data_IF_732574921956
#
_entry.id   IF_732574921956
#
_cell.length_a   1.000
_cell.length_b   1.000
_cell.length_c   1.000
_cell.angle_alpha   90.00
_cell.angle_beta   90.00
_cell.angle_gamma   90.00
#
_symmetry.space_group_name_H-M   'P 1'
#
loop_
_entity.id
_entity.type
_entity.pdbx_description
1 polymer ?
#
# COMPACT_ATOMS: atom_id res chain seq x y z
N UNK A 1 22.92 32.19 -45.37
CA UNK A 1 22.42 31.47 -44.58
C UNK A 1 22.05 30.42 -44.06
N UNK A 2 23.25 29.16 -43.89
CA UNK A 2 23.61 29.44 -42.85
C UNK A 2 22.79 29.17 -41.39
N UNK A 3 22.77 28.21 -40.93
CA UNK A 3 22.69 27.86 -39.18
C UNK A 3 21.09 27.54 -38.53
N UNK A 4 21.22 26.72 -38.46
CA UNK A 4 20.80 25.79 -36.88
C UNK A 4 19.76 24.62 -36.75
N UNK A 5 20.83 23.25 -37.43
CA UNK A 5 20.56 22.02 -36.88
C UNK A 5 21.96 21.43 -36.82
N UNK A 6 22.70 21.87 -35.42
CA UNK A 6 24.09 21.47 -35.12
C UNK A 6 24.07 19.84 -34.92
N UNK A 7 24.69 18.92 -35.58
CA UNK A 7 24.66 17.40 -35.07
C UNK A 7 25.21 17.32 -33.89
N UNK A 8 24.10 16.24 -33.16
CA UNK A 8 24.36 15.71 -31.63
C UNK A 8 25.25 14.57 -31.80
N UNK A 9 26.20 14.93 -31.50
CA UNK A 9 27.49 13.35 -31.21
C UNK A 9 26.48 12.12 -30.32
N UNK A 10 26.06 11.27 -31.37
CA UNK A 10 25.45 9.63 -30.85
C UNK A 10 26.37 9.17 -29.96
N UNK A 11 27.18 9.50 -28.69
CA UNK A 11 27.78 8.52 -27.79
C UNK A 11 27.69 9.77 -26.33
N UNK A 12 26.45 9.24 -25.83
CA UNK A 12 26.69 9.07 -23.89
C UNK A 12 26.94 7.81 -23.92
N UNK A 13 27.91 7.79 -23.10
CA UNK A 13 28.86 7.11 -22.32
C UNK A 13 27.89 6.51 -21.23
N UNK A 14 27.13 5.55 -21.26
CA UNK A 14 26.60 4.25 -20.24
C UNK A 14 27.51 4.02 -19.17
N UNK A 15 27.39 4.29 -18.02
CA UNK A 15 28.65 4.08 -17.01
C UNK A 15 28.64 2.25 -17.29
N UNK A 16 29.75 2.15 -17.72
CA UNK A 16 30.60 0.33 -17.25
C UNK A 16 29.72 0.02 -16.16
N UNK A 17 29.57 -1.25 -15.72
CA UNK A 17 29.30 -1.91 -14.91
C UNK A 17 30.49 -2.03 -14.34
N UNK A 18 30.69 -1.96 -13.08
CA UNK A 18 31.83 -2.03 -11.92
C UNK A 18 32.31 -3.46 -11.59
N UNK A 19 33.49 -4.13 -12.32
CA UNK A 19 33.53 -5.56 -12.07
C UNK A 19 33.42 -5.78 -10.67
N UNK A 20 33.34 -7.33 -10.18
CA UNK A 20 33.73 -7.51 -9.40
C UNK A 20 32.93 -7.10 -7.67
N UNK A 21 31.89 -7.32 -7.54
CA UNK A 21 30.54 -7.71 -6.71
C UNK A 21 29.17 -7.07 -6.05
N UNK A 22 28.61 -6.85 -8.02
CA UNK A 22 27.45 -6.73 -8.02
C UNK A 22 26.45 -7.80 -8.58
N UNK A 23 26.77 -9.18 -8.37
CA UNK A 23 25.81 -10.28 -8.94
C UNK A 23 25.58 -10.89 -7.72
N UNK A 24 25.29 -10.24 -6.34
CA UNK A 24 24.52 -10.90 -5.39
C UNK A 24 23.33 -9.65 -5.67
N UNK A 25 23.72 -8.18 -5.64
CA UNK A 25 22.78 -7.35 -5.59
C UNK A 25 21.76 -7.74 -6.97
N UNK A 26 22.42 -8.24 -8.11
CA UNK A 26 21.57 -8.59 -9.03
C UNK A 26 20.36 -9.75 -8.75
N UNK A 27 20.82 -10.38 -8.29
CA UNK A 27 19.73 -11.68 -7.79
C UNK A 27 18.81 -11.14 -6.95
N UNK A 28 19.02 -10.53 -5.84
CA UNK A 28 18.03 -10.11 -4.67
C UNK A 28 16.67 -9.35 -5.14
N UNK A 29 17.23 -8.58 -6.27
CA UNK A 29 16.32 -7.06 -7.33
C UNK A 29 15.03 -8.15 -7.93
N UNK A 30 16.28 -9.82 -8.26
CA UNK A 30 14.95 -10.08 -9.32
C UNK A 30 14.32 -11.11 -8.61
N UNK A 31 14.87 -11.45 -7.33
CA UNK A 31 13.86 -12.28 -6.38
C UNK A 31 12.77 -11.64 -5.76
N UNK A 32 12.89 -9.75 -5.40
CA UNK A 32 11.93 -9.25 -5.21
C UNK A 32 10.80 -9.13 -6.32
N UNK A 33 10.78 -9.00 -7.76
CA UNK A 33 10.48 -9.44 -8.93
C UNK A 33 9.65 -10.20 -8.75
N UNK A 34 10.16 -11.61 -8.74
CA UNK A 34 9.25 -13.25 -8.83
C UNK A 34 9.12 -13.02 -7.57
N UNK A 35 9.15 -12.79 -6.42
CA UNK A 35 8.36 -13.13 -5.39
C UNK A 35 7.11 -12.24 -5.71
N UNK A 36 7.41 -11.46 -6.11
CA UNK A 36 5.65 -10.54 -6.40
C UNK A 36 4.92 -11.49 -7.25
N UNK A 37 5.57 -12.43 -8.46
CA UNK A 37 4.84 -13.14 -9.88
C UNK A 37 4.62 -13.86 -9.07
N UNK A 38 5.25 -14.56 -7.75
CA UNK A 38 4.74 -16.16 -7.73
C UNK A 38 3.37 -15.97 -6.87
N UNK A 39 3.43 -15.78 -6.28
CA UNK A 39 2.34 -15.24 -5.58
C UNK A 39 0.91 -14.77 -6.57
N UNK A 40 0.81 -14.69 -7.49
CA UNK A 40 -0.39 -14.03 -8.31
C UNK A 40 -1.02 -15.29 -9.14
N UNK A 41 -0.56 -16.38 -9.09
CA UNK A 41 -1.27 -17.69 -9.94
C UNK A 41 -2.30 -18.40 -9.24
N UNK A 42 -3.30 -18.42 -8.74
CA UNK A 42 -4.45 -19.26 -8.60
C UNK A 42 -4.54 -20.40 -9.84
N UNK A 43 -4.14 -21.63 -9.75
CA UNK A 43 -4.20 -22.72 -10.67
C UNK A 43 -4.87 -22.74 -11.79
N UNK A 44 -5.01 -23.35 -13.05
CA UNK A 44 -5.80 -23.38 -14.10
C UNK A 44 -7.19 -23.45 -13.87
N UNK A 45 -8.16 -22.34 -13.97
CA UNK A 45 -9.61 -23.21 -14.22
C UNK A 45 -9.97 -23.56 -15.39
N UNK A 46 -10.91 -24.94 -15.00
CA UNK A 46 -10.86 -25.74 -16.18
C UNK A 46 -11.51 -25.22 -16.78
N UNK A 47 -12.13 -24.54 -17.95
CA UNK A 47 -13.48 -24.36 -18.85
C UNK A 47 -14.28 -25.60 -19.19
N UNK A 48 -15.15 -25.09 -18.12
CA UNK A 48 -16.74 -26.06 -18.38
C UNK A 48 -17.74 -25.17 -19.42
N UNK A 49 -18.02 -25.73 -20.26
CA UNK A 49 -19.34 -25.43 -21.23
C UNK A 49 -20.28 -24.82 -20.04
N UNK A 50 -20.92 -23.68 -20.29
CA UNK A 50 -22.01 -23.18 -19.43
C UNK A 50 -22.56 -22.17 -19.69
N UNK A 51 -22.84 -21.56 -21.43
CA UNK A 51 -23.83 -20.38 -21.53
C UNK A 51 -24.47 -20.23 -20.20
N UNK A 52 -23.61 -19.25 -19.72
CA UNK A 52 -25.01 -18.03 -18.74
C UNK A 52 -25.41 -16.91 -19.53
N UNK A 53 -26.55 -17.23 -19.96
CA UNK A 53 -27.73 -16.12 -20.24
C UNK A 53 -27.85 -15.03 -19.02
N UNK A 54 -27.34 -13.68 -19.09
CA UNK A 54 -28.12 -12.41 -18.38
C UNK A 54 -29.08 -12.22 -18.68
N UNK A 55 -30.36 -12.80 -17.80
CA UNK A 55 -31.52 -12.16 -18.00
C UNK A 55 -31.67 -11.49 -17.16
N UNK A 56 -31.39 -9.54 -17.01
CA UNK A 56 -31.40 -8.47 -15.69
C UNK A 56 -33.09 -8.08 -16.17
N UNK A 57 -33.85 -8.24 -15.15
CA UNK A 57 -35.41 -7.39 -15.35
C UNK A 57 -34.77 -6.06 -15.40
N UNK A 58 -36.03 -5.68 -16.09
CA UNK A 58 -35.91 -3.92 -16.37
C UNK A 58 -36.53 -3.31 -15.28
N UNK A 59 -36.19 -2.83 -14.08
CA UNK A 59 -37.21 -1.89 -12.96
C UNK A 59 -37.46 -1.02 -13.66
N UNK A 60 -38.98 -0.29 -14.05
CA UNK A 60 -39.82 0.39 -14.83
C UNK A 60 -39.77 1.63 -12.96
N UNK A 61 -39.21 2.81 -13.15
CA UNK A 61 -39.79 3.72 -12.23
C UNK A 61 -40.64 4.11 -12.07
N UNK A 62 -41.73 4.47 -11.32
CA UNK A 62 -42.73 4.95 -10.93
C UNK A 62 -42.81 5.99 -9.38
N UNK A 63 -43.03 6.83 -10.25
CA UNK A 63 -42.56 8.40 -9.54
C UNK A 63 -43.87 8.01 -8.14
N UNK A 64 -43.89 8.04 -7.18
CA UNK A 64 -44.83 8.00 -6.17
C UNK A 64 -44.21 8.55 -5.16
N UNK A 65 -44.85 9.68 -4.76
CA UNK A 65 -44.41 10.42 -3.38
C UNK A 65 -45.06 10.29 -2.04
N UNK A 66 -44.10 9.48 -1.15
CA UNK A 66 -44.16 9.13 0.03
C UNK A 66 -43.54 10.07 1.27
N UNK A 67 -45.02 10.83 1.66
CA UNK A 67 -44.84 11.37 3.07
C UNK A 67 -43.89 10.79 3.97
N UNK A 68 -43.62 11.47 4.55
CA UNK A 68 -43.18 11.49 6.17
C UNK A 68 -43.19 10.49 6.65
N UNK A 69 -42.07 9.49 7.01
CA UNK A 69 -41.37 9.03 8.10
C UNK A 69 -39.95 9.13 8.94
N UNK A 70 -40.13 9.46 9.74
CA UNK A 70 -39.28 10.20 10.70
C UNK A 70 -37.86 8.54 11.24
N UNK A 71 -37.33 8.84 10.05
CA UNK A 71 -35.81 7.80 10.33
C UNK A 71 -35.06 8.10 11.55
N UNK A 72 -35.83 7.53 12.89
CA UNK A 72 -34.90 7.26 13.81
C UNK A 72 -33.04 7.63 13.45
N UNK A 73 -32.31 8.09 14.29
CA UNK A 73 -31.34 8.23 14.14
C UNK A 73 -30.53 7.20 14.27
N UNK A 74 -30.72 6.01 14.31
CA UNK A 74 -30.33 4.34 14.96
C UNK A 74 -28.59 4.62 13.98
N UNK A 75 -27.59 5.22 14.81
CA UNK A 75 -25.92 5.04 14.66
C UNK A 75 -25.86 3.59 14.88
N UNK A 76 -25.60 2.96 13.83
CA UNK A 76 -25.61 1.37 13.88
C UNK A 76 -24.35 1.17 14.17
N UNK A 77 -24.52 0.29 15.28
CA UNK A 77 -23.58 -0.38 15.95
C UNK A 77 -22.07 -0.65 15.05
N UNK A 78 -21.32 -0.40 15.73
CA UNK A 78 -20.04 -0.45 15.05
C UNK A 78 -19.55 -2.33 14.15
N UNK A 79 -19.13 -2.42 13.27
CA UNK A 79 -18.66 -3.48 12.36
C UNK A 79 -18.62 -4.43 14.06
N UNK A 80 -18.70 -5.84 13.88
CA UNK A 80 -18.84 -6.65 15.45
C UNK A 80 -17.82 -7.07 15.38
N UNK A 81 -17.09 -6.64 17.23
CA UNK A 81 -15.60 -7.00 17.37
C UNK A 81 -15.00 -8.26 16.98
N UNK A 82 -13.96 -8.22 16.33
CA UNK A 82 -12.93 -8.90 16.23
C UNK A 82 -12.89 -9.89 17.15
N UNK A 83 -13.08 -11.40 16.98
CA UNK A 83 -13.03 -12.27 18.47
C UNK A 83 -12.11 -12.86 18.78
N UNK A 84 -11.02 -11.80 19.34
CA UNK A 84 -10.23 -12.87 19.82
C UNK A 84 -10.12 -13.47 21.17
N UNK A 85 -9.05 -14.35 21.23
CA UNK A 85 -8.88 -14.89 22.79
C UNK A 85 -8.41 -14.28 23.74
N UNK A 86 -7.02 -14.19 23.18
CA UNK A 86 -5.73 -13.45 24.11
C UNK A 86 -6.00 -11.80 24.46
N UNK A 87 -5.50 -11.51 25.38
CA UNK A 87 -4.95 -10.19 25.85
C UNK A 87 -3.85 -9.66 24.82
N UNK A 88 -2.84 -10.22 24.74
CA UNK A 88 -2.08 -9.86 23.34
C UNK A 88 -2.24 -9.52 22.18
N UNK A 89 -3.11 -10.78 21.71
CA UNK A 89 -4.12 -10.38 19.95
C UNK A 89 -4.85 -9.44 20.60
N UNK A 90 -5.31 -9.33 21.52
CA UNK A 90 -6.53 -7.60 21.26
C UNK A 90 -5.35 -6.99 20.90
N UNK A 91 -4.65 -6.73 21.81
CA UNK A 91 -3.57 -5.41 22.08
C UNK A 91 -2.94 -5.00 20.33
N UNK A 92 -2.70 -6.45 19.93
CA UNK A 92 -2.26 -6.12 18.62
C UNK A 92 -2.80 -5.61 17.80
N UNK A 93 -4.14 -6.34 17.59
CA UNK A 93 -4.76 -5.37 16.92
C UNK A 93 -5.75 -4.00 17.22
N UNK A 94 -5.79 -3.91 18.39
CA UNK A 94 -5.79 -2.59 18.62
C UNK A 94 -4.86 -1.44 18.21
N UNK A 95 -3.14 -1.98 18.00
CA UNK A 95 -2.31 -0.94 17.79
C UNK A 95 -2.43 -0.92 16.40
N UNK A 96 -2.76 -2.23 15.66
CA UNK A 96 -2.85 -1.96 14.19
C UNK A 96 -4.22 -1.05 13.59
N UNK A 97 -5.41 -1.09 14.38
CA UNK A 97 -6.41 -0.18 14.37
C UNK A 97 -5.65 1.03 14.25
N UNK A 98 -5.71 1.11 15.56
CA UNK A 98 -5.37 2.58 16.12
C UNK A 98 -4.09 3.36 14.75
N UNK A 99 -3.28 2.64 14.87
CA UNK A 99 -2.17 3.26 13.51
C UNK A 99 -3.05 3.86 12.49
N UNK A 100 -3.35 2.95 11.64
CA UNK A 100 -4.19 3.21 11.05
C UNK A 100 -5.42 4.43 10.88
N UNK A 101 -5.83 4.64 11.81
CA UNK A 101 -7.05 5.91 11.55
C UNK A 101 -6.07 6.69 12.13
N UNK A 102 -4.90 7.35 13.07
CA UNK A 102 -4.17 8.10 12.85
C UNK A 102 -2.61 7.94 12.97
N UNK A 103 -1.92 7.62 11.64
CA UNK A 103 -1.04 7.70 11.74
C UNK A 103 -0.13 8.66 12.02
N UNK A 104 -0.70 9.82 11.95
CA UNK A 104 0.53 11.34 12.64
C UNK A 104 1.00 11.32 13.98
N UNK A 105 0.16 10.77 15.06
CA UNK A 105 0.26 10.51 16.22
C UNK A 105 1.28 9.59 16.29
N UNK A 106 1.28 8.40 15.56
CA UNK A 106 2.20 7.12 15.95
C UNK A 106 3.48 7.72 15.50
N UNK A 107 3.71 8.76 14.34
CA UNK A 107 5.28 8.91 13.63
C UNK A 107 5.80 10.36 14.76
N UNK A 108 4.63 11.06 15.23
CA UNK A 108 4.95 11.65 16.53
C UNK A 108 5.63 11.26 16.97
N UNK A 109 5.00 10.39 17.85
CA UNK A 109 5.55 9.59 19.20
C UNK A 109 7.46 8.59 18.86
N UNK A 110 7.03 7.97 17.56
CA UNK A 110 8.50 7.59 17.10
C UNK A 110 9.72 8.68 16.84
N UNK A 111 9.25 9.97 16.53
CA UNK A 111 9.91 11.03 16.11
C UNK A 111 10.76 11.44 17.82
N UNK A 112 9.50 11.95 18.73
CA UNK A 112 10.20 12.10 19.98
C UNK A 112 11.07 10.88 20.57
N UNK A 113 10.73 9.59 20.43
CA UNK A 113 11.91 8.49 20.90
C UNK A 113 13.11 8.57 19.71
N UNK A 114 13.50 9.35 18.87
CA UNK A 114 14.64 9.78 18.01
C UNK A 114 14.74 8.38 16.86
N UNK A 115 13.54 7.99 16.46
CA UNK A 115 13.40 6.95 15.53
C UNK A 115 14.00 7.45 14.58
N UNK A 116 14.60 6.79 13.48
CA UNK A 116 15.04 7.38 12.07
C UNK A 116 13.69 8.08 11.59
N UNK A 117 14.09 8.91 10.45
CA UNK A 117 13.10 9.49 9.88
C UNK A 117 11.84 8.75 8.94
N UNK A 118 10.90 9.19 8.59
CA UNK A 118 9.68 8.55 7.85
C UNK A 118 9.92 9.20 6.33
N UNK A 119 10.00 8.25 5.34
CA UNK A 119 9.77 8.36 3.80
C UNK A 119 7.72 8.72 3.82
N UNK A 120 6.95 9.06 3.61
CA UNK A 120 5.99 8.88 3.03
C UNK A 120 5.95 8.17 1.55
N UNK A 121 5.31 7.39 1.01
CA UNK A 121 5.27 6.98 0.15
C UNK A 121 3.54 7.09 -0.84
N UNK A 122 3.76 6.58 -1.67
CA UNK A 122 2.14 7.13 -2.18
C UNK A 122 2.31 6.22 -3.29
N UNK A 123 0.86 4.92 -3.30
CA UNK A 123 0.63 3.66 -4.13
C UNK A 123 1.68 2.67 -3.51
N UNK A 124 0.87 1.55 -4.24
CA UNK A 124 1.67 0.20 -3.56
C UNK A 124 2.83 -0.47 -4.37
N UNK A 125 2.87 0.43 -5.44
CA UNK A 125 4.13 0.17 -6.27
C UNK A 125 5.20 0.47 -6.04
N UNK A 126 5.37 1.58 -4.93
CA UNK A 126 6.51 1.80 -4.36
C UNK A 126 7.21 0.74 -3.38
N UNK A 127 8.40 0.08 -3.78
CA UNK A 127 9.14 -1.19 -3.05
C UNK A 127 9.22 -0.44 -1.85
N UNK A 128 8.83 -0.41 -0.83
CA UNK A 128 9.50 -0.37 0.83
C UNK A 128 10.70 -0.70 1.19
N UNK A 129 10.50 -1.87 0.74
CA UNK A 129 12.10 -2.41 1.02
C UNK A 129 13.09 -2.14 0.67
N UNK A 130 13.13 -0.97 -0.69
CA UNK A 130 14.32 -0.03 -0.67
C UNK A 130 14.44 1.13 0.59
N UNK A 131 13.26 1.33 0.91
CA UNK A 131 12.99 2.59 2.01
C UNK A 131 13.15 2.01 3.37
N UNK A 132 13.19 0.76 3.14
CA UNK A 132 13.92 0.03 4.89
C UNK A 132 15.38 0.18 4.56
N UNK A 133 15.72 -0.30 3.34
CA UNK A 133 17.13 -0.98 3.59
C UNK A 133 18.43 0.13 3.60
N UNK A 134 17.40 1.25 3.20
CA UNK A 134 18.45 2.61 3.41
C UNK A 134 18.18 3.26 5.06
N UNK A 135 17.48 2.20 6.00
CA UNK A 135 17.04 2.77 6.68
C UNK A 135 16.08 3.60 7.56
N UNK A 136 15.49 3.86 6.39
CA UNK A 136 14.37 4.95 6.97
C UNK A 136 12.77 4.42 6.98
N UNK A 137 12.22 4.58 7.68
CA UNK A 137 10.49 4.08 7.84
C UNK A 137 9.69 4.53 6.96
N UNK A 138 9.25 3.58 6.34
CA UNK A 138 8.42 3.67 5.18
C UNK A 138 6.33 3.79 5.57
N UNK A 139 5.99 5.12 5.35
CA UNK A 139 4.64 5.21 5.48
C UNK A 139 3.76 5.36 4.57
N UNK A 140 2.95 4.82 4.31
CA UNK A 140 2.14 4.61 3.29
C UNK A 140 0.91 5.69 3.77
N UNK A 141 0.94 7.00 2.56
CA UNK A 141 0.05 8.26 2.43
C UNK A 141 -0.89 7.42 2.19
N UNK A 142 -2.42 6.69 3.52
CA UNK A 142 -3.85 6.68 2.40
C UNK A 142 -4.11 7.96 2.56
N UNK A 143 -5.07 8.09 1.49
CA UNK A 143 -6.02 9.07 1.36
C UNK A 143 -7.03 9.45 2.72
N UNK A 144 -7.37 10.23 3.47
CA UNK A 144 -8.28 10.29 4.65
C UNK A 144 -9.63 10.90 3.95
N UNK A 145 -10.82 10.10 4.45
CA UNK A 145 -12.24 10.30 4.38
C UNK A 145 -12.50 11.86 4.32
N UNK A 146 -12.65 12.77 3.95
CA UNK A 146 -13.09 14.21 4.26
C UNK A 146 -13.24 15.12 3.46
N UNK A 147 -13.23 16.29 3.96
CA UNK A 147 -13.40 17.83 2.99
C UNK A 147 -11.47 17.56 2.18
N UNK A 148 -11.50 18.10 1.01
CA UNK A 148 -10.46 17.73 0.58
C UNK A 148 -10.52 19.22 0.48
N UNK A 149 -9.18 20.29 0.88
CA UNK A 149 -9.52 21.61 0.55
C UNK A 149 -8.05 22.25 0.11
N UNK A 150 -6.90 21.74 0.49
CA UNK A 150 -5.83 22.16 -0.52
C UNK A 150 -5.29 21.40 -1.94
N UNK A 151 -5.54 20.90 -1.55
CA UNK A 151 -5.88 19.88 -2.85
C UNK A 151 -6.82 20.03 -4.24
N UNK A 152 -8.01 20.84 -3.62
CA UNK A 152 -8.77 21.04 -4.94
C UNK A 152 -8.54 22.28 -5.85
N UNK A 153 -7.60 23.15 -5.03
CA UNK A 153 -7.45 24.35 -6.19
C UNK A 153 -5.91 24.35 -6.75
N UNK A 154 -5.65 22.56 -6.40
CA UNK A 154 -4.34 21.98 -7.55
C UNK A 154 -4.46 21.08 -8.27
N UNK A 155 -5.65 20.16 -8.13
CA UNK A 155 -5.73 19.45 -9.08
C UNK A 155 -7.45 19.17 -9.55
N UNK A 156 -7.62 19.22 -10.98
CA UNK A 156 -8.79 18.83 -11.39
C UNK A 156 -9.83 18.27 -10.46
N UNK A 157 -11.12 18.80 -10.96
CA UNK A 157 -12.13 18.21 -10.26
C UNK A 157 -12.43 16.35 -10.19
N UNK A 158 -12.14 16.86 -11.79
CA UNK A 158 -12.02 15.03 -12.28
C UNK A 158 -10.73 13.96 -12.26
N UNK A 159 -10.06 14.83 -11.17
CA UNK A 159 -8.64 13.75 -10.40
C UNK A 159 -9.61 12.89 -9.36
N UNK A 160 -8.91 11.70 -9.60
CA UNK A 160 -9.61 10.48 -8.74
C UNK A 160 -9.22 11.04 -7.31
N UNK A 161 -10.73 10.36 -6.26
CA UNK A 161 -10.29 10.94 -4.90
C UNK A 161 -9.41 10.45 -4.50
N UNK A 162 -8.94 9.85 -4.18
CA UNK A 162 -7.41 8.89 -3.92
C UNK A 162 -6.34 10.20 -4.09
N UNK A 163 -6.37 10.45 -5.30
CA UNK A 163 -5.46 11.50 -5.68
C UNK A 163 -4.74 12.62 -5.25
N UNK A 164 -6.36 12.97 -4.76
CA UNK A 164 -6.92 14.19 -4.28
C UNK A 164 -6.44 13.94 -2.39
N UNK A 165 -7.01 12.85 -2.09
CA UNK A 165 -6.97 13.00 -1.03
C UNK A 165 -5.60 12.58 -0.40
N UNK A 166 -4.39 11.91 -1.19
CA UNK A 166 -3.40 11.73 -1.01
C UNK A 166 -2.21 13.16 -0.95
N UNK A 167 -2.64 13.91 -1.87
CA UNK A 167 -2.43 15.37 -1.98
C UNK A 167 -2.85 16.36 -1.14
N UNK A 168 -4.10 15.97 -0.22
CA UNK A 168 -4.33 16.83 0.96
C UNK A 168 -3.53 16.95 1.77
N UNK A 169 -3.50 15.49 2.69
CA UNK A 169 -2.92 14.96 3.18
C UNK A 169 -1.69 15.30 3.60
N UNK A 170 -0.64 15.17 2.00
CA UNK A 170 0.75 15.50 1.70
C UNK A 170 0.83 16.80 2.22
N UNK A 171 -0.32 18.21 1.87
CA UNK A 171 -0.41 19.40 1.92
C UNK A 171 -1.10 19.95 3.43
N UNK A 172 -1.28 19.15 4.11
CA UNK A 172 -1.90 19.51 5.53
C UNK A 172 -1.21 18.94 6.66
N UNK A 173 -0.87 17.48 6.49
CA UNK A 173 0.19 16.69 7.94
C UNK A 173 1.36 16.96 7.74
N UNK A 174 1.80 17.04 5.96
CA UNK A 174 3.61 16.80 6.09
C UNK A 174 4.01 18.81 5.60
N UNK A 175 4.31 18.95 6.95
CA UNK A 175 5.11 19.83 7.60
C UNK A 175 6.07 19.51 8.39
N UNK A 176 5.50 18.76 9.25
CA UNK A 176 6.50 18.11 10.44
C UNK A 176 7.46 16.77 10.79
N UNK A 177 6.06 15.60 10.22
CA UNK A 177 6.06 13.62 10.47
C UNK A 177 7.16 13.49 9.76
N UNK A 178 6.94 13.61 7.93
CA UNK A 178 7.97 13.11 7.26
C UNK A 178 9.05 13.55 6.98
N UNK A 179 10.13 13.40 6.28
CA UNK A 179 11.23 14.07 5.90
C UNK A 179 11.40 14.00 4.31
N UNK A 180 10.13 13.49 3.79
CA UNK A 180 9.77 13.23 1.90
C UNK A 180 9.04 12.05 1.33
N UNK A 181 7.89 12.56 0.36
CA UNK A 181 7.36 11.71 -0.25
C UNK A 181 8.33 10.59 -2.20
N UNK A 182 7.53 9.40 -1.90
CA UNK A 182 7.99 8.62 -3.22
C UNK A 182 7.02 8.47 -4.23
N UNK A 183 6.80 8.89 -5.19
CA UNK A 183 5.48 8.63 -5.74
C UNK A 183 5.68 7.27 -7.04
N UNK A 184 5.07 6.62 -7.17
CA UNK A 184 5.29 5.48 -8.28
C UNK A 184 4.66 6.14 -9.06
N UNK A 185 4.97 6.60 -11.11
CA UNK A 185 3.98 6.10 -11.94
C UNK A 185 3.18 5.30 -11.80
N UNK A 186 1.30 5.20 -11.79
CA UNK A 186 0.93 4.29 -12.05
C UNK A 186 -0.52 4.94 -12.84
N UNK A 187 -0.96 5.92 -12.35
CA UNK A 187 -1.67 6.11 -13.08
C UNK A 187 -1.55 7.94 -13.38
N UNK A 188 -2.56 8.81 -13.97
CA UNK A 188 -2.12 10.02 -14.41
C UNK A 188 -2.49 11.28 -13.87
N UNK A 189 -3.62 10.73 -12.71
CA UNK A 189 -4.27 11.62 -11.57
C UNK A 189 -2.99 11.53 -10.25
N UNK A 190 -2.36 10.42 -10.15
CA UNK A 190 -0.89 9.94 -9.00
C UNK A 190 0.29 10.92 -9.76
N UNK A 191 0.31 11.08 -11.38
CA UNK A 191 1.21 11.97 -11.74
C UNK A 191 1.38 13.35 -11.62
N UNK A 192 -0.46 13.91 -11.55
CA UNK A 192 -0.67 15.12 -11.76
C UNK A 192 -0.28 15.48 -10.16
N UNK A 193 -0.69 14.49 -9.30
CA UNK A 193 -0.67 14.90 -7.52
C UNK A 193 0.73 15.26 -7.14
N UNK A 194 1.54 14.18 -8.13
CA UNK A 194 2.87 14.25 -8.06
C UNK A 194 3.72 15.73 -8.47
N UNK A 195 3.73 16.08 -9.73
CA UNK A 195 3.67 16.81 -10.08
C UNK A 195 3.39 18.43 -9.20
N UNK A 196 2.16 18.32 -9.10
CA UNK A 196 1.20 19.22 -7.95
C UNK A 196 2.43 19.85 -6.67
N UNK A 197 2.43 18.02 -5.91
CA UNK A 197 3.67 18.11 -4.75
C UNK A 197 4.65 18.81 -5.31
N UNK A 198 5.11 18.33 -6.28
CA UNK A 198 6.69 18.90 -6.33
C UNK A 198 7.24 20.13 -6.50
N UNK A 199 5.58 21.60 -7.06
CA UNK A 199 5.89 22.62 -6.89
C UNK A 199 5.63 23.45 -5.68
N UNK A 200 4.85 22.66 -5.13
CA UNK A 200 3.98 23.72 -3.55
C UNK A 200 4.64 22.97 -2.81
N UNK A 201 5.72 21.83 -2.49
CA UNK A 201 5.98 21.34 -1.75
C UNK A 201 7.36 22.20 -0.92
N UNK A 202 7.68 22.40 0.74
CA UNK A 202 8.56 23.36 1.29
C UNK A 202 9.64 23.10 0.95
N UNK A 203 11.03 24.18 -0.16
CA UNK A 203 12.17 23.75 0.00
C UNK A 203 13.19 22.62 0.49
N UNK A 204 13.51 21.80 -0.56
CA UNK A 204 14.75 21.34 0.61
C UNK A 204 13.91 19.56 1.43
N UNK A 205 12.53 19.98 0.91
CA UNK A 205 11.57 18.37 1.23
C UNK A 205 11.87 17.10 -0.23
N UNK A 206 12.77 16.05 0.94
CA UNK A 206 12.77 15.33 -0.21
C UNK A 206 11.97 14.56 -1.12
N UNK A 207 12.08 14.57 -2.65
CA UNK A 207 10.93 14.01 -3.08
C UNK A 207 11.73 12.97 -4.33
N UNK A 208 11.00 11.84 -4.67
CA UNK A 208 11.23 10.90 -5.64
C UNK A 208 9.93 10.94 -6.33
N UNK A 209 10.24 10.51 -8.05
CA UNK A 209 9.36 10.34 -8.93
C UNK A 209 9.53 8.85 -9.32
N UNK A 210 9.41 7.83 -9.08
CA UNK A 210 9.85 6.57 -9.23
C UNK A 210 8.84 6.04 -10.51
N UNK A 211 9.55 5.78 -11.36
CA UNK A 211 8.95 5.47 -12.96
C UNK A 211 9.03 4.20 -12.97
N UNK A 212 8.70 3.30 -12.96
CA UNK A 212 8.33 2.00 -13.22
C UNK A 212 8.20 1.37 -15.08
N UNK A 213 8.63 0.23 -15.42
CA UNK A 213 8.10 -0.26 -16.50
C UNK A 213 6.87 -0.69 -16.62
N UNK A 214 5.46 -0.31 -17.60
CA UNK A 214 3.96 -0.63 -17.72
C UNK A 214 4.00 -1.76 -18.35
N UNK A 215 5.41 -2.59 -18.76
CA UNK A 215 5.46 -4.09 -19.25
C UNK A 215 6.37 -4.55 -18.27
N UNK A 216 5.83 -6.06 -18.17
CA UNK A 216 6.78 -6.67 -17.19
C UNK A 216 7.71 -7.62 -18.10
N UNK A 217 7.68 -7.59 -19.46
CA UNK A 217 8.29 -8.57 -20.53
C UNK A 217 8.73 -7.92 -21.61
N UNK A 218 10.15 -8.32 -22.01
CA UNK A 218 10.52 -7.82 -23.12
C UNK A 218 11.91 -7.21 -22.98
N UNK A 219 12.82 -7.38 -23.97
CA UNK A 219 14.20 -6.77 -23.86
C UNK A 219 14.49 -5.37 -23.48
N UNK A 220 15.28 -5.17 -22.62
CA UNK A 220 15.65 -4.36 -21.35
C UNK A 220 14.57 -4.11 -20.67
N UNK A 221 13.53 -4.75 -20.54
CA UNK A 221 12.60 -4.44 -19.37
C UNK A 221 13.23 -4.40 -18.04
N UNK A 222 13.83 -5.59 -17.47
CA UNK A 222 15.07 -5.72 -16.62
C UNK A 222 16.19 -4.75 -16.19
N UNK A 223 16.68 -4.84 -17.35
CA UNK A 223 17.66 -3.49 -17.01
C UNK A 223 17.24 -1.96 -16.68
N UNK A 224 16.45 -1.88 -17.40
CA UNK A 224 15.59 -0.40 -17.14
C UNK A 224 15.22 -0.47 -15.68
N UNK A 225 13.96 -1.85 -15.46
CA UNK A 225 14.02 -1.59 -13.60
C UNK A 225 15.09 -1.58 -12.81
N UNK A 226 15.99 -2.23 -13.36
CA UNK A 226 17.05 -2.54 -12.22
C UNK A 226 18.06 -0.80 -12.55
N UNK A 227 17.38 -0.22 -13.49
CA UNK A 227 18.43 1.45 -13.38
C UNK A 227 17.03 2.13 -12.56
N UNK A 228 16.08 2.18 -12.62
CA UNK A 228 15.00 2.87 -11.99
C UNK A 228 15.81 2.93 -10.28
N UNK A 229 15.40 1.47 -9.93
CA UNK A 229 15.38 0.82 -8.37
C UNK A 229 16.66 1.40 -7.87
N UNK A 230 17.65 1.67 -8.88
CA UNK A 230 19.49 1.99 -8.53
C UNK A 230 19.18 3.45 -8.57
N UNK A 231 18.21 4.29 -9.17
CA UNK A 231 18.61 5.57 -8.93
C UNK A 231 17.29 6.13 -7.72
N UNK A 232 16.49 5.17 -6.97
CA UNK A 232 15.59 5.24 -6.20
C UNK A 232 16.63 5.05 -5.01
N UNK A 233 17.26 3.48 -4.77
CA UNK A 233 18.33 3.74 -3.70
C UNK A 233 19.46 4.51 -3.65
N UNK A 234 19.87 5.68 -4.59
CA UNK A 234 20.73 6.01 -4.57
C UNK A 234 20.19 7.63 -3.68
N UNK A 235 19.03 7.83 -4.76
CA UNK A 235 17.76 9.45 -4.29
C UNK A 235 18.07 9.18 -2.46
N UNK A 236 17.36 7.91 -1.73
CA UNK A 236 17.07 8.34 -0.65
C UNK A 236 18.61 8.59 0.52
N UNK A 237 19.69 8.59 -0.25
CA UNK A 237 20.95 9.25 0.47
C UNK A 237 20.74 10.74 0.69
N UNK A 238 19.42 11.18 0.11
CA UNK A 238 19.87 12.67 -0.07
C UNK A 238 18.91 12.96 1.85
N UNK A 239 18.19 11.92 2.27
CA UNK A 239 17.27 11.96 3.28
C UNK A 239 17.87 12.20 4.40
N UNK A 240 18.08 13.12 6.11
CA UNK A 240 18.52 12.53 6.94
C UNK A 240 18.72 11.20 7.74
N UNK A 241 19.41 10.51 7.58
CA UNK A 241 19.43 9.39 8.23
C UNK A 241 19.36 8.15 6.93
N UNK A 242 19.35 8.41 6.16
CA UNK A 242 19.51 7.87 4.76
C UNK A 242 20.96 6.92 4.62
N UNK A 243 21.10 5.70 4.71
CA UNK A 243 22.03 4.98 4.16
C UNK A 243 22.13 4.45 3.18
N UNK A 244 23.25 4.30 2.61
CA UNK A 244 23.37 3.69 0.96
C UNK A 244 23.04 1.77 1.17
N UNK A 245 22.28 1.86 0.20
CA UNK A 245 21.34 0.54 -0.14
C UNK A 245 22.01 -0.45 -0.06
N UNK A 246 22.36 -1.49 0.81
CA UNK A 246 23.68 -2.77 0.50
C UNK A 246 22.35 -3.83 0.10
N UNK A 247 23.57 -4.77 -0.49
CA UNK A 247 22.80 -6.68 -0.64
C UNK A 247 22.09 -7.01 0.82
N UNK A 248 22.72 -6.86 1.73
CA UNK A 248 22.32 -7.54 2.60
C UNK A 248 21.09 -6.69 3.67
N UNK A 249 21.53 -5.42 3.02
CA UNK A 249 20.33 -4.36 4.04
C UNK A 249 19.12 -4.84 2.89
N UNK A 250 18.73 -5.15 2.12
CA UNK A 250 17.78 -5.13 0.79
C UNK A 250 17.16 -6.31 1.49
N UNK A 251 18.26 -7.65 1.31
CA UNK A 251 17.80 -8.85 2.25
C UNK A 251 16.63 -9.29 3.16
N UNK A 252 17.50 -8.03 4.13
CA UNK A 252 16.82 -8.20 5.42
C UNK A 252 15.33 -7.57 5.14
N UNK A 253 15.34 -6.43 4.62
CA UNK A 253 14.00 -5.38 4.46
C UNK A 253 12.91 -6.69 3.74
N UNK A 254 13.78 -7.49 2.46
CA UNK A 254 12.81 -8.18 1.54
C UNK A 254 11.95 -9.17 2.36
N UNK A 255 13.04 -9.87 3.80
CA UNK A 255 12.57 -11.18 4.03
C UNK A 255 11.33 -10.58 5.68
N UNK A 256 11.65 -9.10 5.87
CA UNK A 256 10.70 -8.55 6.88
C UNK A 256 9.47 -8.30 6.33
N UNK A 257 9.54 -7.16 4.74
CA UNK A 257 8.38 -7.87 4.47
C UNK A 257 7.68 -8.56 4.49
N UNK A 258 8.32 -9.50 3.32
CA UNK A 258 7.63 -10.96 3.57
C UNK A 258 7.01 -11.52 4.41
N UNK A 259 7.56 -11.22 5.48
CA UNK A 259 6.62 -11.86 6.86
C UNK A 259 5.71 -10.57 7.16
N UNK A 260 5.43 -9.38 6.87
CA UNK A 260 4.12 -8.94 6.86
C UNK A 260 3.15 -9.37 6.04
N UNK A 261 3.59 -9.34 4.98
CA UNK A 261 2.64 -10.19 3.93
C UNK A 261 1.85 -11.69 4.25
N UNK A 262 2.83 -12.64 5.37
CA UNK A 262 2.50 -13.71 5.53
C UNK A 262 1.51 -13.81 5.63
N UNK A 263 1.66 -12.74 7.42
CA UNK A 263 0.87 -12.74 8.52
C UNK A 263 -0.24 -12.04 7.55
N UNK A 264 -0.70 -10.91 7.13
CA UNK A 264 -2.02 -11.01 6.90
C UNK A 264 -2.51 -11.55 5.61
N UNK A 265 -1.57 -12.55 4.77
CA UNK A 265 -2.33 -13.43 4.44
C UNK A 265 -3.14 -14.79 5.12
N UNK A 266 -2.57 -15.19 6.44
CA UNK A 266 -3.16 -15.97 7.52
C UNK A 266 -4.73 -15.20 7.79
N UNK A 267 -4.24 -13.60 8.07
CA UNK A 267 -5.53 -13.15 8.46
C UNK A 267 -6.67 -13.56 7.50
N UNK A 268 -5.99 -13.19 6.10
CA UNK A 268 -7.26 -13.21 5.15
C UNK A 268 -8.17 -14.78 5.16
N UNK A 269 -7.11 -15.82 5.19
CA UNK A 269 -7.17 -17.37 5.57
C UNK A 269 -8.11 -17.36 6.84
N UNK A 270 -8.27 -17.09 7.44
CA UNK A 270 -8.56 -17.05 8.96
C UNK A 270 -10.37 -16.19 8.60
N UNK A 271 -10.40 -15.14 8.09
CA UNK A 271 -11.39 -14.11 7.54
C UNK A 271 -12.12 -14.96 6.57
N UNK A 272 -11.64 -16.05 5.61
CA UNK A 272 -12.18 -16.84 4.65
C UNK A 272 -12.96 -17.74 5.34
N UNK A 273 -12.03 -18.75 6.62
CA UNK A 273 -12.74 -19.59 7.39
C UNK A 273 -13.89 -19.46 7.85
N UNK A 274 -13.61 -18.63 9.09
CA UNK A 274 -14.64 -18.03 9.92
C UNK A 274 -14.90 -16.38 9.87
N UNK A 275 -16.04 -15.82 8.88
CA UNK A 275 -15.78 -14.25 8.82
C UNK A 275 -17.20 -13.61 9.90
N UNK A 276 -17.55 -14.89 10.81
CA UNK A 276 -17.94 -14.28 11.99
C UNK A 276 -16.84 -14.14 13.21
N UNK A 277 -15.87 -14.15 13.20
CA UNK A 277 -14.74 -13.66 14.05
C UNK A 277 -13.45 -12.66 13.73
N UNK A 278 -13.20 -12.96 12.38
CA UNK A 278 -12.69 -11.63 11.80
C UNK A 278 -13.84 -10.89 10.93
N UNK A 279 -14.11 -9.73 11.04
CA UNK A 279 -14.86 -9.15 9.99
C UNK A 279 -14.11 -8.20 8.79
N UNK A 280 -14.61 -8.18 7.49
CA UNK A 280 -13.91 -7.61 6.72
C UNK A 280 -13.39 -6.24 7.28
N UNK A 281 -14.14 -5.41 7.45
CA UNK A 281 -13.87 -3.92 7.61
C UNK A 281 -12.37 -4.19 8.93
N UNK A 282 -12.60 -4.74 9.87
CA UNK A 282 -11.45 -4.81 10.89
C UNK A 282 -10.08 -5.41 9.86
N UNK A 283 -10.60 -6.35 9.14
CA UNK A 283 -9.20 -6.58 8.18
C UNK A 283 -8.69 -5.72 7.67
N UNK A 284 -9.37 -5.12 7.11
CA UNK A 284 -8.75 -3.85 6.18
C UNK A 284 -8.10 -2.45 7.21
N UNK A 285 -8.92 -1.83 8.37
CA UNK A 285 -8.22 -1.39 9.32
C UNK A 285 -6.92 -1.91 9.75
N UNK A 286 -6.75 -3.29 10.33
CA UNK A 286 -5.12 -3.71 10.43
C UNK A 286 -4.47 -3.77 8.97
N UNK A 287 -4.90 -3.88 7.93
CA UNK A 287 -4.02 -3.68 6.64
C UNK A 287 -3.35 -2.37 6.42
N UNK A 288 -4.43 -1.61 6.37
CA UNK A 288 -4.03 0.08 6.94
C UNK A 288 -3.26 -0.01 7.72
N UNK A 289 -3.11 -0.07 9.22
CA UNK A 289 -2.39 0.16 10.29
C UNK A 289 -1.26 -0.40 9.64
N UNK A 290 -1.06 -1.85 9.34
CA UNK A 290 0.46 -2.57 8.45
C UNK A 290 1.39 -1.56 8.07
N UNK A 291 0.48 -0.41 7.43
CA UNK A 291 1.39 0.21 6.28
C UNK A 291 1.71 1.21 6.49
N UNK A 292 1.68 1.69 8.20
CA UNK A 292 2.13 3.09 8.83
C UNK A 292 3.11 2.04 9.97
N UNK A 293 3.00 1.33 11.14
CA UNK A 293 3.62 0.69 12.17
C UNK A 293 5.22 0.43 11.01
N UNK A 294 6.49 0.60 12.81
CA UNK A 294 7.64 -0.21 12.13
C UNK A 294 6.99 -1.18 11.40
N UNK A 295 8.25 -2.51 10.68
CA UNK A 295 7.32 -3.53 9.60
C UNK A 295 8.44 -4.33 10.99
N UNK A 296 9.17 -4.34 11.80
CA UNK A 296 9.05 -5.25 13.31
C UNK A 296 8.06 -5.28 13.96
N UNK A 297 7.27 -4.27 14.46
CA UNK A 297 6.21 -4.06 15.25
C UNK A 297 5.14 -4.92 14.91
N UNK A 298 4.99 -4.62 12.69
CA UNK A 298 3.65 -5.33 12.11
C UNK A 298 3.78 -6.76 12.01
N UNK A 299 5.04 -7.13 11.63
CA UNK A 299 5.58 -8.67 11.22
C UNK A 299 4.99 -9.45 13.13
N UNK A 300 5.49 -8.66 14.35
CA UNK A 300 5.11 -9.00 15.46
C UNK A 300 3.59 -9.26 15.93
N UNK A 301 3.10 -8.18 15.27
CA UNK A 301 1.28 -7.96 15.95
C UNK A 301 0.70 -9.03 15.06
N UNK A 302 1.08 -9.05 13.51
CA UNK A 302 0.27 -9.86 12.85
C UNK A 302 0.42 -11.53 13.06
N UNK A 303 1.86 -12.03 13.66
CA UNK A 303 2.28 -12.86 14.07
C UNK A 303 1.13 -13.34 15.39
N UNK A 304 0.96 -12.76 16.07
CA UNK A 304 -0.08 -13.06 17.75
C UNK A 304 -0.99 -12.96 17.29
N UNK A 305 -1.70 -12.20 16.46
CA UNK A 305 -2.70 -12.02 16.79
C UNK A 305 -3.05 -12.86 15.29
N UNK A 306 -2.73 -13.31 14.43
CA UNK A 306 -2.40 -14.57 13.28
C UNK A 306 -3.05 -15.88 14.64
N UNK A 307 -2.04 -16.11 14.89
CA UNK A 307 -1.99 -17.51 16.26
C UNK A 307 -2.91 -17.41 17.01
N UNK A 308 -3.77 -16.15 17.52
CA UNK A 308 -4.79 -16.02 18.07
C UNK A 308 -5.55 -16.88 17.47
N UNK A 309 -5.95 -16.12 16.51
CA UNK A 309 -7.46 -16.01 15.87
C UNK A 309 -7.69 -17.78 15.10
N UNK A 310 -6.29 -17.86 14.59
CA UNK A 310 -6.13 -20.01 14.15
C UNK A 310 -6.41 -20.64 15.07
N UNK A 311 -5.84 -20.46 16.50
CA UNK A 311 -6.64 -20.79 17.99
C UNK A 311 -8.31 -21.34 17.97
N UNK A 312 -8.51 -20.30 17.24
CA UNK A 312 -9.99 -19.81 17.57
C UNK A 312 -10.57 -20.71 17.20
N UNK A 313 -10.08 -20.75 15.81
CA UNK A 313 -10.44 -21.49 14.67
C UNK A 313 -10.55 -22.66 15.09
N UNK A 314 -9.74 -23.87 15.09
CA UNK A 314 -9.36 -24.77 15.74
C UNK A 314 -9.92 -25.46 16.53
N UNK A 315 -10.28 -24.34 17.71
CA UNK A 315 -11.24 -25.02 19.08
C UNK A 315 -12.75 -24.85 18.64
N UNK A 316 -13.52 -24.17 17.71
CA UNK A 316 -14.51 -24.20 17.39
C UNK A 316 -14.45 -24.25 16.06
N UNK A 317 -15.49 -25.81 15.71
CA UNK A 317 -15.55 -26.12 13.97
C UNK A 317 -16.45 -25.39 13.56
N UNK A 318 -16.31 -24.88 12.17
CA UNK A 318 -17.22 -24.40 11.86
C UNK A 318 -19.09 -24.67 12.01
N UNK A 319 -20.09 -23.86 11.97
CA UNK A 319 -21.06 -23.85 12.17
C UNK A 319 -21.62 -24.83 10.99
N UNK A 320 -22.43 -25.88 11.35
CA UNK A 320 -23.06 -26.62 10.27
C UNK A 320 -24.23 -25.85 9.14
N UNK A 321 -23.77 -25.61 8.03
CA UNK A 321 -24.23 -24.51 6.80
C UNK A 321 -25.36 -24.26 6.80
N UNK A 322 -26.42 -24.64 7.27
CA UNK A 322 -28.00 -24.75 7.45
C UNK A 322 -28.88 -23.51 7.34
N UNK A 323 -28.07 -22.60 8.56
CA UNK A 323 -29.29 -22.09 9.17
C UNK A 323 -28.63 -20.42 9.49
N UNK A 324 -28.60 -19.64 8.63
CA UNK A 324 -28.60 -18.10 9.01
C UNK A 324 -27.46 -17.77 7.49
N UNK A 325 -26.55 -18.07 6.60
CA UNK A 325 -25.89 -17.70 6.06
C UNK A 325 -25.92 -16.24 5.40
N UNK A 326 -25.46 -15.00 5.79
CA UNK A 326 -25.42 -13.74 5.44
C UNK A 326 -24.64 -14.56 4.23
N UNK A 327 -24.95 -13.50 2.94
CA UNK A 327 -23.86 -13.40 1.62
C UNK A 327 -22.51 -12.92 2.32
N UNK A 328 -21.46 -13.46 1.55
CA UNK A 328 -19.86 -13.63 1.62
C UNK A 328 -19.92 -12.30 0.51
N UNK A 329 -19.03 -11.40 0.61
CA UNK A 329 -18.60 -10.68 -0.59
C UNK A 329 -17.05 -10.48 -0.38
N UNK A 330 -16.96 -10.00 -2.11
CA UNK A 330 -15.53 -9.59 -2.32
C UNK A 330 -16.03 -8.46 -2.96
N UNK A 331 -14.86 -7.52 -2.15
CA UNK A 331 -14.85 -6.21 -2.81
C UNK A 331 -13.62 -6.16 -3.48
N UNK A 332 -13.70 -5.42 -4.62
CA UNK A 332 -12.45 -5.11 -5.56
C UNK A 332 -12.54 -3.53 -5.80
N UNK A 333 -11.41 -3.07 -6.25
CA UNK A 333 -11.24 -1.72 -6.58
C UNK A 333 -10.57 -0.61 -5.88
N UNK A 334 -10.04 0.44 -6.01
CA UNK A 334 -9.40 1.21 -5.36
C UNK A 334 -10.21 1.19 -3.56
N UNK A 335 -9.07 1.77 -2.59
CA UNK A 335 -9.74 1.97 -1.29
C UNK A 335 -9.22 3.15 -0.79
N UNK A 336 -9.94 3.96 -0.52
CA UNK A 336 -9.68 5.16 0.69
C UNK A 336 -9.37 4.72 1.78
#
# INVERSE_FOLDING_TARGET
>A
MRGLCGELPARGHLPRPLPGRGRLQVHLLLLLCRTLHRRGHGGPVRSGDGSLRQDVPAVRGGSGLLKGASVGTSVGAGPPPCRTAGGAARAALERLVRAGADPVSYLRERRAAGANPAVGYVCGYVPEEVILAAGLHPVRLGGRPGPVGPADSRLQSFACSFARACLDGLLTLMGSEVAGVVFAYTCDSLRAAAESWRIHAPRGTFFHFLNLPARLEGRGVEDYTRAALSRFALSLQAVEGGRPVTGEGLEAAVRLTAAVRAGLGRLAAVRSARPDILPGSTFIAVARGATVLDREEVARDLETLAADLEAVVEAGPLPDDRAGLRPRVLVTGGFL
#
